data_IF_033202736764
#
_entry.id   IF_033202736764
#
_cell.length_a   1.000
_cell.length_b   1.000
_cell.length_c   1.000
_cell.angle_alpha   90.00
_cell.angle_beta   90.00
_cell.angle_gamma   90.00
#
_symmetry.space_group_name_H-M   'P 1'
#
loop_
_entity.id
_entity.type
_entity.pdbx_description
1 polymer ?
#
# COMPACT_ATOMS: atom_id res chain seq x y z
N UNK A 1 29.27 -1.00 -10.05
CA UNK A 1 27.77 -1.58 -9.43
C UNK A 1 27.02 -0.58 -9.92
N UNK A 2 25.61 -1.46 -10.63
CA UNK A 2 24.91 -1.28 -10.59
C UNK A 2 23.44 -0.87 -9.40
N UNK A 3 23.36 0.30 -9.37
CA UNK A 3 21.88 0.72 -8.48
C UNK A 3 21.01 1.65 -8.96
N UNK A 4 20.02 0.83 -8.54
CA UNK A 4 18.27 1.22 -9.06
C UNK A 4 17.70 1.36 -7.46
N UNK A 5 16.76 2.51 -7.34
CA UNK A 5 16.16 3.24 -6.87
C UNK A 5 15.11 3.44 -7.11
N UNK A 6 13.57 2.26 -6.14
CA UNK A 6 12.34 2.60 -6.39
C UNK A 6 11.42 3.82 -5.77
N UNK A 7 11.21 5.18 -6.48
CA UNK A 7 10.48 6.07 -5.13
C UNK A 7 11.66 7.51 -5.31
N UNK A 8 10.73 8.39 -4.28
CA UNK A 8 11.29 9.44 -4.37
C UNK A 8 11.30 10.31 -2.93
N UNK A 9 11.68 11.52 -2.13
CA UNK A 9 11.04 11.85 -1.51
C UNK A 9 9.71 12.30 -0.94
N UNK A 10 8.69 12.82 -1.96
CA UNK A 10 7.74 12.90 -2.39
C UNK A 10 7.06 11.27 -1.83
N UNK A 11 7.22 10.33 -2.56
CA UNK A 11 6.94 9.36 -2.38
C UNK A 11 6.46 8.87 -0.96
N UNK A 12 7.82 9.33 0.03
CA UNK A 12 7.26 8.87 1.73
C UNK A 12 6.55 10.07 2.11
N UNK A 13 6.41 11.12 1.83
CA UNK A 13 5.48 12.23 2.27
C UNK A 13 3.80 11.43 2.01
N UNK A 14 3.73 11.47 0.37
CA UNK A 14 2.63 10.63 -0.40
C UNK A 14 1.78 9.20 0.66
N UNK A 15 3.06 8.65 0.72
CA UNK A 15 2.36 7.46 1.77
C UNK A 15 2.00 7.76 2.91
N UNK A 16 2.46 8.24 3.62
CA UNK A 16 2.26 8.74 4.56
C UNK A 16 1.12 9.98 5.11
N UNK A 17 0.36 10.62 4.01
CA UNK A 17 -0.37 11.46 4.13
C UNK A 17 -1.25 10.18 3.21
N UNK A 18 -1.84 9.25 2.65
CA UNK A 18 -2.51 8.29 1.84
C UNK A 18 -3.07 9.29 0.92
N UNK A 19 -2.44 10.29 0.17
CA UNK A 19 -2.90 10.91 -0.70
C UNK A 19 -3.34 10.21 -1.85
N UNK A 20 -4.17 10.95 -2.46
CA UNK A 20 -4.59 10.90 -4.14
C UNK A 20 -4.38 11.98 -5.16
N UNK A 21 -3.12 12.56 -5.72
CA UNK A 21 -3.23 13.05 -7.02
C UNK A 21 -3.92 14.58 -7.30
N UNK A 22 -5.50 14.82 -7.13
CA UNK A 22 -6.03 15.81 -6.84
C UNK A 22 -5.95 16.54 -5.48
N UNK A 23 -5.44 15.58 -4.78
CA UNK A 23 -5.70 16.02 -3.13
C UNK A 23 -4.96 17.15 -2.32
N UNK A 24 -3.86 17.33 -2.94
CA UNK A 24 -2.66 18.99 -2.74
C UNK A 24 -1.43 19.10 -3.95
N UNK A 25 -1.94 20.34 -4.02
CA UNK A 25 -0.34 21.25 -4.51
C UNK A 25 0.61 20.58 -3.82
N UNK A 26 1.68 20.28 -4.16
CA UNK A 26 3.17 19.98 -4.04
C UNK A 26 3.52 21.20 -3.29
N UNK A 27 3.52 21.11 -2.02
CA UNK A 27 4.48 22.07 -0.92
C UNK A 27 5.79 21.07 -0.54
N UNK A 28 6.96 22.09 -1.20
CA UNK A 28 8.11 21.32 -1.16
C UNK A 28 8.69 21.33 0.29
N UNK A 29 8.33 22.57 1.09
CA UNK A 29 8.54 23.03 2.29
C UNK A 29 7.98 22.33 3.59
N UNK A 30 6.79 22.30 2.94
CA UNK A 30 5.83 21.19 4.03
C UNK A 30 5.97 19.88 4.16
N UNK A 31 6.44 18.98 3.39
CA UNK A 31 7.55 18.24 2.69
C UNK A 31 8.57 17.63 3.41
N UNK A 32 9.33 18.16 3.14
CA UNK A 32 10.57 18.35 3.68
C UNK A 32 10.34 17.99 5.09
N UNK A 33 9.78 19.11 5.71
CA UNK A 33 9.45 19.27 7.20
C UNK A 33 8.48 18.07 7.91
N UNK A 34 7.66 17.18 7.37
CA UNK A 34 6.95 16.11 7.26
C UNK A 34 7.90 15.03 7.39
N UNK A 35 9.05 14.88 6.22
CA UNK A 35 10.08 13.71 6.36
C UNK A 35 10.74 14.08 7.80
N UNK A 36 10.97 14.98 7.78
CA UNK A 36 12.07 15.27 9.47
C UNK A 36 11.16 14.50 10.30
N UNK A 37 9.69 15.36 10.70
CA UNK A 37 8.69 14.69 11.62
C UNK A 37 9.02 13.28 12.07
N UNK A 38 8.49 12.61 10.30
CA UNK A 38 8.18 10.86 10.40
C UNK A 38 9.59 10.74 10.78
N UNK A 39 10.67 10.94 10.87
CA UNK A 39 12.04 10.20 11.25
C UNK A 39 12.03 10.68 12.40
N UNK A 40 11.86 11.94 13.32
CA UNK A 40 11.97 12.05 14.61
C UNK A 40 11.38 10.93 15.51
N UNK A 41 9.70 11.21 14.89
CA UNK A 41 9.36 10.35 15.32
C UNK A 41 8.86 8.82 15.65
N UNK A 42 10.19 8.61 14.53
CA UNK A 42 10.13 7.19 14.73
C UNK A 42 8.93 6.63 13.48
N UNK A 43 8.61 7.33 12.80
CA UNK A 43 7.01 6.47 12.15
C UNK A 43 8.01 6.32 10.80
N UNK A 44 8.55 5.21 10.81
CA UNK A 44 10.09 4.47 9.83
C UNK A 44 8.37 3.74 8.44
N UNK A 45 7.02 3.72 8.71
CA UNK A 45 6.55 2.65 7.43
C UNK A 45 6.33 3.50 6.26
N UNK A 46 6.28 4.93 6.05
CA UNK A 46 6.39 5.94 4.67
C UNK A 46 7.86 5.44 3.97
N UNK A 47 9.01 5.26 4.78
CA UNK A 47 9.95 4.93 4.14
C UNK A 47 10.11 3.55 3.74
N UNK A 48 9.41 2.37 4.23
CA UNK A 48 9.18 1.39 3.65
C UNK A 48 8.60 1.04 2.52
N UNK A 49 7.87 2.09 1.36
CA UNK A 49 7.63 2.43 0.36
C UNK A 49 9.11 2.76 -0.79
N UNK A 50 10.12 3.18 -0.42
CA UNK A 50 10.90 3.43 -1.17
C UNK A 50 11.95 2.01 -1.55
N UNK A 51 12.24 1.34 -2.50
CA UNK A 51 13.28 0.24 -2.44
C UNK A 51 14.60 0.23 -3.49
N UNK A 52 15.64 0.02 -2.92
CA UNK A 52 16.94 -0.07 -3.42
C UNK A 52 17.14 -1.34 -3.52
N UNK A 53 17.68 -1.80 -4.59
CA UNK A 53 18.29 -2.91 -4.78
C UNK A 53 19.55 -2.27 -5.84
N UNK A 54 20.71 -3.02 -5.58
CA UNK A 54 22.20 -2.46 -5.77
C UNK A 54 22.86 -4.28 -6.33
N UNK A 55 23.70 -4.11 -7.36
CA UNK A 55 24.62 -5.62 -8.02
C UNK A 55 25.29 -6.25 -6.61
N UNK A 56 25.01 -7.24 -6.28
CA UNK A 56 25.64 -7.92 -4.93
C UNK A 56 25.28 -9.04 -4.88
N UNK A 57 26.72 -9.66 -4.90
CA UNK A 57 27.21 -11.34 -4.75
C UNK A 57 26.67 -12.00 -3.40
N UNK A 58 25.96 -13.09 -3.06
CA UNK A 58 25.77 -13.68 -1.89
C UNK A 58 26.22 -13.31 -0.87
N UNK A 59 27.73 -13.25 -0.83
CA UNK A 59 28.60 -12.72 0.24
C UNK A 59 28.36 -11.41 0.67
N UNK A 60 28.14 -10.70 -0.27
CA UNK A 60 27.57 -9.07 0.12
C UNK A 60 26.45 -9.40 1.50
N UNK A 61 25.41 -9.77 0.27
CA UNK A 61 24.45 -10.04 1.69
C UNK A 61 24.73 -10.70 2.82
N UNK A 62 24.84 -11.79 3.08
CA UNK A 62 25.18 -12.71 4.34
C UNK A 62 26.22 -11.56 5.08
N UNK A 63 27.28 -10.52 4.50
CA UNK A 63 27.81 -10.10 5.11
C UNK A 63 27.51 -8.21 6.21
N UNK A 64 26.02 -7.94 4.97
CA UNK A 64 24.98 -7.10 6.07
C UNK A 64 24.38 -8.00 6.68
N UNK A 65 23.53 -9.36 6.72
CA UNK A 65 23.33 -9.55 7.99
C UNK A 65 24.28 -10.26 9.61
N UNK A 66 25.40 -10.03 9.00
CA UNK A 66 26.14 -10.63 10.13
C UNK A 66 26.54 -9.03 10.80
N UNK A 67 26.56 -7.72 10.43
CA UNK A 67 26.93 -6.45 10.88
C UNK A 67 25.87 -5.95 11.02
N UNK A 68 24.81 -6.06 10.71
CA UNK A 68 23.33 -5.05 11.09
C UNK A 68 22.97 -5.72 12.43
N UNK A 69 23.36 -5.19 13.64
CA UNK A 69 22.38 -6.16 14.83
C UNK A 69 21.17 -5.73 15.10
N UNK A 70 20.18 -5.10 13.97
CA UNK A 70 19.17 -5.23 14.20
C UNK A 70 18.24 -6.41 14.46
N UNK A 71 17.54 -7.06 15.00
CA UNK A 71 16.66 -8.80 14.76
C UNK A 71 15.74 -8.26 14.22
N UNK A 72 15.26 -7.01 13.89
CA UNK A 72 13.89 -6.87 12.90
C UNK A 72 14.90 -6.48 11.40
N UNK A 73 15.94 -6.13 10.89
CA UNK A 73 16.56 -5.74 9.44
C UNK A 73 16.13 -6.90 8.61
N UNK A 74 15.39 -6.33 7.45
CA UNK A 74 15.08 -7.18 6.55
C UNK A 74 16.30 -6.86 5.00
N UNK A 75 16.72 -7.28 4.51
CA UNK A 75 17.68 -8.14 3.59
C UNK A 75 17.42 -8.77 2.70
N UNK A 76 17.14 -8.73 1.34
CA UNK A 76 17.25 -10.30 0.62
C UNK A 76 18.26 -9.86 -0.32
N UNK A 77 18.22 -11.15 -1.32
CA UNK A 77 19.08 -11.55 -2.16
C UNK A 77 18.35 -12.09 -3.32
N UNK A 78 18.49 -11.59 -4.30
CA UNK A 78 17.76 -12.52 -6.02
C UNK A 78 18.24 -12.01 -7.17
N UNK A 79 18.57 -12.89 -8.24
CA UNK A 79 19.08 -12.46 -9.79
C UNK A 79 20.52 -11.33 -9.22
N UNK A 80 21.35 -11.93 -8.38
CA UNK A 80 22.82 -11.21 -8.41
C UNK A 80 22.54 -8.95 -8.02
N UNK A 81 21.44 -9.31 -7.20
CA UNK A 81 20.94 -8.29 -6.24
C UNK A 81 20.54 -8.12 -5.25
N UNK A 82 21.22 -7.46 -4.49
CA UNK A 82 20.66 -7.16 -2.66
C UNK A 82 19.38 -6.08 -2.32
N UNK A 83 18.32 -6.52 -2.59
CA UNK A 83 17.30 -5.40 -2.16
C UNK A 83 16.93 -5.20 -0.75
N UNK A 84 16.26 -4.27 -0.63
CA UNK A 84 16.05 -3.70 0.63
C UNK A 84 15.07 -2.62 0.83
N UNK A 85 14.42 -2.13 1.39
CA UNK A 85 13.63 -1.01 1.89
C UNK A 85 14.91 0.70 2.11
N UNK A 86 14.27 1.72 2.57
CA UNK A 86 14.75 3.07 2.69
C UNK A 86 14.94 2.55 4.83
N UNK A 87 13.88 2.23 5.34
CA UNK A 87 14.37 2.07 6.63
C UNK A 87 15.12 1.11 6.55
N UNK A 88 15.42 -0.34 6.39
CA UNK A 88 16.14 -1.09 6.38
C UNK A 88 17.68 -0.54 6.22
N UNK A 89 17.64 0.25 4.89
CA UNK A 89 19.10 1.06 4.67
C UNK A 89 19.33 2.30 6.01
N UNK A 90 18.53 2.51 6.42
CA UNK A 90 18.62 3.44 7.34
C UNK A 90 19.03 2.48 8.26
N UNK A 91 18.46 1.51 9.07
CA UNK A 91 19.41 0.68 10.17
C UNK A 91 20.50 0.21 10.08
N UNK A 92 21.18 -0.02 8.33
CA UNK A 92 22.08 -0.88 7.99
C UNK A 92 23.45 0.81 7.37
N UNK A 93 22.57 1.85 7.89
CA UNK A 93 24.07 2.96 6.87
C UNK A 93 25.20 3.01 7.31
N UNK A 94 25.68 2.44 8.55
CA UNK A 94 27.10 2.76 8.82
C UNK A 94 27.77 1.05 7.29
N UNK A 95 27.21 0.48 7.52
CA UNK A 95 27.84 -0.92 6.71
C UNK A 95 27.83 -1.20 4.95
N UNK A 96 26.76 0.66 4.72
CA UNK A 96 26.40 0.16 3.74
C UNK A 96 27.86 0.54 2.71
N UNK A 97 27.70 0.13 1.29
CA UNK A 97 28.58 0.22 -0.06
C UNK A 97 28.52 1.74 -0.06
N UNK A 98 29.99 2.99 -0.33
CA UNK A 98 29.68 4.37 -0.54
C UNK A 98 28.96 4.27 -1.65
N UNK A 99 29.12 3.97 -2.87
CA UNK A 99 28.16 4.04 -4.03
C UNK A 99 27.06 4.35 -3.75
N UNK A 100 26.48 2.72 -3.15
CA UNK A 100 24.95 3.08 -2.71
C UNK A 100 24.76 4.18 -2.05
N UNK A 101 25.27 4.81 -0.81
CA UNK A 101 25.02 6.06 -0.18
C UNK A 101 24.99 7.00 -1.21
N UNK A 102 25.84 7.23 -1.82
CA UNK A 102 26.00 8.18 -2.83
C UNK A 102 24.72 8.57 -3.78
N UNK A 103 24.41 7.53 -3.89
CA UNK A 103 22.99 7.00 -5.24
C UNK A 103 21.97 7.52 -3.71
N UNK A 104 21.42 6.91 -3.30
CA UNK A 104 20.76 7.07 -2.00
C UNK A 104 20.67 8.40 -1.75
N UNK A 105 21.76 9.05 -1.83
CA UNK A 105 21.64 10.89 -1.15
C UNK A 105 21.31 11.98 -2.70
N UNK A 106 21.92 10.75 -3.83
CA UNK A 106 21.44 11.96 -5.55
C UNK A 106 19.76 11.39 -6.00
N UNK A 107 19.29 10.47 -5.15
CA UNK A 107 17.94 10.29 -5.84
C UNK A 107 17.00 10.38 -4.37
N UNK A 108 17.16 10.97 -3.31
CA UNK A 108 16.14 10.70 -2.09
C UNK A 108 17.06 11.81 -1.11
N UNK A 109 17.37 13.28 -1.39
CA UNK A 109 17.99 14.51 -0.67
C UNK A 109 17.98 14.67 0.22
N UNK A 110 16.40 14.94 0.07
CA UNK A 110 16.01 15.48 1.59
C UNK A 110 15.65 14.00 2.67
N UNK A 111 15.66 12.98 2.43
CA UNK A 111 15.44 11.73 3.27
C UNK A 111 17.38 11.88 4.09
N UNK A 112 18.21 11.81 3.09
CA UNK A 112 19.05 12.05 3.46
C UNK A 112 19.48 12.37 3.93
N UNK A 113 19.39 13.84 4.15
CA UNK A 113 19.74 15.00 4.93
C UNK A 113 19.36 14.92 6.40
N UNK A 114 18.13 14.67 6.13
CA UNK A 114 17.34 14.54 7.67
C UNK A 114 17.97 12.82 8.41
N UNK A 115 18.26 12.01 7.87
CA UNK A 115 19.01 10.81 8.45
C UNK A 115 20.25 11.26 8.99
N UNK A 116 21.10 12.20 8.26
CA UNK A 116 22.16 12.66 9.01
C UNK A 116 22.16 13.73 9.99
N UNK A 117 21.03 14.46 10.23
CA UNK A 117 20.86 15.67 10.79
C UNK A 117 21.31 16.85 10.21
N UNK A 118 21.08 17.01 9.01
CA UNK A 118 21.18 18.28 7.62
C UNK A 118 20.10 18.63 7.63
N UNK A 119 19.86 19.65 7.24
CA UNK A 119 19.10 20.66 6.06
C UNK A 119 18.79 20.30 5.23
N UNK A 120 17.70 20.15 4.72
CA UNK A 120 17.26 19.24 3.24
C UNK A 120 17.15 20.67 2.10
N UNK A 121 18.14 20.77 1.23
CA UNK A 121 18.31 22.00 0.05
C UNK A 121 17.20 21.44 -0.61
N UNK A 122 17.86 20.23 -1.30
CA UNK A 122 16.97 20.08 -2.82
C UNK A 122 15.72 18.68 -2.12
N UNK A 123 15.05 18.50 -3.03
CA UNK A 123 13.84 17.60 -3.17
C UNK A 123 13.69 16.75 -4.07
N UNK A 124 13.30 15.00 -4.12
CA UNK A 124 12.78 14.81 -5.16
C UNK A 124 11.08 14.60 -5.69
N UNK A 125 10.55 14.62 -6.57
CA UNK A 125 9.56 13.91 -7.22
C UNK A 125 9.45 13.08 -8.01
N UNK A 126 8.15 12.43 -7.45
CA UNK A 126 7.92 11.26 -8.34
C UNK A 126 7.83 11.67 -9.97
N UNK A 127 8.33 10.55 -10.89
CA UNK A 127 7.55 11.30 -12.27
C UNK A 127 6.54 11.15 -13.34
N UNK A 128 5.79 9.94 -12.01
CA UNK A 128 4.25 9.76 -12.10
C UNK A 128 3.51 9.48 -10.97
N UNK A 129 1.89 10.10 -11.13
CA UNK A 129 1.02 9.85 -10.17
C UNK A 129 0.94 8.17 -9.78
N UNK A 130 -0.04 7.91 -11.22
CA UNK A 130 -0.52 6.57 -11.24
C UNK A 130 -0.52 6.66 -12.25
N UNK A 131 0.14 5.27 -13.56
CA UNK A 131 1.07 5.21 -14.74
C UNK A 131 -0.54 4.54 -15.26
N UNK A 132 -1.28 3.62 -14.49
CA UNK A 132 -2.43 2.82 -14.59
C UNK A 132 -3.67 2.66 -13.74
N UNK A 133 -4.47 3.15 -14.02
CA UNK A 133 -5.85 2.96 -13.27
C UNK A 133 -6.59 1.94 -13.40
N UNK A 134 -7.41 1.40 -12.71
CA UNK A 134 -8.39 -0.08 -13.08
C UNK A 134 -9.48 0.41 -12.07
N UNK A 135 -10.65 0.54 -12.57
CA UNK A 135 -11.58 0.80 -11.47
C UNK A 135 -12.58 -1.20 -11.88
N UNK A 136 -13.21 -1.31 -10.15
CA UNK A 136 -13.60 -2.85 -9.83
C UNK A 136 -14.80 -2.23 -9.43
N UNK A 137 -15.75 -3.63 -9.40
CA UNK A 137 -17.40 -2.98 -8.69
C UNK A 137 -17.17 -2.34 -7.23
N UNK A 138 -15.97 -2.59 -7.03
CA UNK A 138 -16.27 -2.19 -5.21
C UNK A 138 -15.65 -0.92 -5.12
N UNK A 139 -14.27 -0.34 -5.61
CA UNK A 139 -13.57 0.62 -5.63
C UNK A 139 -12.31 0.84 -7.33
N UNK A 140 -11.38 0.68 -6.74
CA UNK A 140 -10.30 1.35 -8.01
C UNK A 140 -9.22 1.04 -7.29
N UNK A 141 -7.86 0.54 -7.98
CA UNK A 141 -6.57 0.31 -8.18
C UNK A 141 -5.17 0.95 -9.07
N UNK A 142 -4.58 1.53 -8.59
CA UNK A 142 -3.64 2.48 -9.47
C UNK A 142 -2.23 1.79 -9.40
N UNK A 143 -1.74 1.52 -10.52
CA UNK A 143 -0.21 1.36 -10.14
C UNK A 143 0.52 2.69 -10.35
N UNK A 144 2.09 2.87 -9.17
CA UNK A 144 2.52 4.11 -8.54
C UNK A 144 3.48 3.75 -9.02
N UNK A 145 4.13 3.00 -9.28
CA UNK A 145 5.53 2.92 -9.45
C UNK A 145 6.06 1.44 -9.65
N UNK A 146 7.02 0.91 -10.13
CA UNK A 146 7.98 -0.19 -10.41
C UNK A 146 9.14 -0.40 -10.40
N UNK A 147 10.30 -1.61 -10.12
CA UNK A 147 11.24 -1.70 -10.56
C UNK A 147 11.58 -3.06 -10.46
N UNK A 148 11.50 -3.15 -11.92
CA UNK A 148 11.96 -4.89 -12.45
C UNK A 148 12.90 -4.75 -13.24
N UNK A 149 13.69 -5.97 -12.39
CA UNK A 149 15.12 -6.31 -12.76
C UNK A 149 15.12 -7.82 -13.06
N UNK A 150 13.68 -8.42 -13.55
CA UNK A 150 14.11 -9.95 -13.92
C UNK A 150 14.09 -10.78 -13.17
N UNK A 151 13.45 -10.30 -11.49
CA UNK A 151 14.01 -11.46 -10.31
C UNK A 151 12.84 -11.70 -9.33
N UNK A 152 12.54 -12.33 -8.63
CA UNK A 152 11.49 -12.68 -7.52
C UNK A 152 11.01 -11.52 -6.59
N UNK A 153 12.15 -10.88 -6.60
CA UNK A 153 12.47 -9.51 -5.89
C UNK A 153 12.31 -8.23 -6.38
N UNK A 154 11.47 -8.28 -7.72
CA UNK A 154 10.93 -6.92 -8.72
C UNK A 154 9.88 -6.50 -7.39
N UNK A 155 9.86 -5.57 -7.39
CA UNK A 155 8.60 -4.83 -6.56
C UNK A 155 7.66 -3.39 -7.31
N UNK A 156 6.67 -3.59 -6.93
CA UNK A 156 5.68 -2.88 -7.08
C UNK A 156 5.18 -2.14 -5.81
N UNK A 157 4.22 -0.74 -6.42
CA UNK A 157 4.26 0.16 -5.52
C UNK A 157 2.38 0.44 -5.88
N UNK A 158 1.22 -0.21 -4.96
CA UNK A 158 0.17 0.34 -5.70
C UNK A 158 -0.45 1.65 -4.66
N UNK A 159 -1.81 1.64 -5.28
CA UNK A 159 -3.02 2.77 -4.58
C UNK A 159 -3.77 2.09 -4.79
N UNK A 160 -4.82 1.66 -3.44
CA UNK A 160 -5.64 1.19 -3.56
C UNK A 160 -7.00 1.77 -2.62
N UNK A 161 -7.66 1.92 -3.02
CA UNK A 161 -9.27 2.06 -2.58
C UNK A 161 -10.19 1.26 -2.55
N UNK A 162 -10.61 1.00 -1.64
CA UNK A 162 -11.03 -0.52 -1.62
C UNK A 162 -12.45 0.00 -0.25
N UNK A 163 -13.35 -1.12 -0.09
CA UNK A 163 -14.18 -1.35 1.16
C UNK A 163 -13.17 -2.11 2.35
N UNK A 164 -14.03 -1.49 3.58
CA UNK A 164 -12.74 -2.42 4.66
C UNK A 164 -13.25 -3.65 4.64
N UNK A 165 -14.36 -4.32 4.47
CA UNK A 165 -13.87 -5.70 4.49
C UNK A 165 -12.87 -6.04 3.62
N UNK A 166 -12.64 -5.19 2.39
CA UNK A 166 -11.59 -6.45 1.65
C UNK A 166 -10.20 -5.61 1.88
N UNK A 167 -10.35 -5.03 2.65
CA UNK A 167 -8.84 -4.31 3.05
C UNK A 167 -8.42 -5.23 3.83
N UNK A 168 -9.40 -6.24 4.92
CA UNK A 168 -8.93 -6.60 6.13
C UNK A 168 -8.67 -8.55 5.21
N UNK A 169 -9.07 -8.74 3.72
CA UNK A 169 -8.42 -9.53 3.05
C UNK A 169 -7.38 -9.34 2.70
N UNK A 170 -6.78 -8.23 1.98
CA UNK A 170 -6.01 -7.87 1.54
C UNK A 170 -4.54 -7.78 2.57
N UNK A 171 -4.73 -6.87 3.47
CA UNK A 171 -3.97 -6.93 4.67
C UNK A 171 -3.21 -8.64 5.58
N UNK A 172 -3.66 -9.28 5.39
CA UNK A 172 -3.34 -11.04 5.40
C UNK A 172 -2.17 -11.43 4.82
N UNK A 173 -2.13 -10.53 3.58
CA UNK A 173 -0.74 -10.91 2.55
C UNK A 173 0.49 -10.23 3.27
N UNK A 174 1.24 -10.49 4.30
CA UNK A 174 2.39 -9.83 5.06
C UNK A 174 3.36 -9.90 4.84
N UNK A 175 3.68 -10.28 3.33
CA UNK A 175 5.08 -9.84 2.64
C UNK A 175 4.85 -8.37 2.24
N UNK A 176 4.95 -7.27 2.56
CA UNK A 176 4.88 -5.78 1.77
C UNK A 176 4.66 -5.03 2.82
N UNK A 177 4.79 -4.01 2.48
CA UNK A 177 4.59 -2.57 3.24
C UNK A 177 3.34 -2.02 3.04
N UNK A 178 2.35 -1.60 3.40
CA UNK A 178 1.07 -1.01 3.84
C UNK A 178 1.13 0.59 4.59
N UNK A 179 0.53 1.51 3.75
CA UNK A 179 0.17 2.80 4.33
C UNK A 179 -0.89 3.04 4.43
N UNK A 180 -2.18 2.85 5.43
CA UNK A 180 -3.52 2.87 5.27
C UNK A 180 -4.20 4.26 6.27
N UNK A 181 -5.13 4.67 4.94
CA UNK A 181 -5.54 6.45 5.86
C UNK A 181 -6.20 6.41 7.10
N UNK A 182 -5.53 7.22 7.17
CA UNK A 182 -5.77 7.30 8.89
C UNK A 182 -6.99 8.22 9.19
N UNK A 183 -8.42 8.24 9.26
CA UNK A 183 -9.74 8.62 10.05
C UNK A 183 -9.53 8.89 11.11
N UNK A 184 -8.30 9.31 11.72
CA UNK A 184 -7.99 9.67 12.88
C UNK A 184 -7.72 11.72 12.87
N UNK A 185 -8.00 11.65 11.50
CA UNK A 185 -6.75 12.83 11.30
C UNK A 185 -6.93 13.11 9.86
N UNK A 186 -7.82 12.85 9.22
CA UNK A 186 -8.31 12.74 8.13
C UNK A 186 -9.92 13.92 7.93
N UNK A 187 -9.96 14.85 7.05
CA UNK A 187 -10.94 15.74 6.78
C UNK A 187 -11.88 15.67 5.78
N UNK A 188 -11.71 14.20 5.03
CA UNK A 188 -12.61 13.99 3.76
C UNK A 188 -13.46 13.22 4.06
N UNK A 189 -14.70 13.58 3.42
CA UNK A 189 -15.98 12.98 3.95
C UNK A 189 -15.78 11.11 3.54
N UNK A 190 -16.98 10.34 4.29
CA UNK A 190 -16.82 9.32 4.27
C UNK A 190 -17.55 7.88 3.19
N UNK A 191 -16.66 8.08 2.13
CA UNK A 191 -17.64 6.77 0.80
C UNK A 191 -17.96 5.77 1.02
N UNK A 192 -18.79 5.09 1.00
CA UNK A 192 -19.47 3.72 1.20
C UNK A 192 -19.46 2.86 -0.78
N UNK A 193 -19.46 1.78 -0.40
CA UNK A 193 -19.22 0.66 -1.25
C UNK A 193 -20.82 0.32 -0.94
N UNK A 194 -21.67 -0.18 -2.48
CA UNK A 194 -23.03 -0.02 -2.51
C UNK A 194 -22.98 -0.66 -3.69
N UNK A 195 -23.40 -2.48 -3.48
CA UNK A 195 -23.43 -3.18 -4.67
C UNK A 195 -24.37 -2.94 -5.64
N UNK A 196 -24.36 -3.47 -7.15
CA UNK A 196 -25.52 -3.28 -7.74
C UNK A 196 -26.54 -3.92 -7.55
N UNK A 197 -26.27 -5.01 -6.98
CA UNK A 197 -27.46 -6.20 -6.57
C UNK A 197 -26.38 -6.97 -5.55
N UNK A 198 -27.57 -7.88 -4.79
CA UNK A 198 -26.83 -8.65 -3.85
C UNK A 198 -26.71 -10.16 -4.33
N UNK A 199 -25.74 -10.35 -4.13
CA UNK A 199 -25.27 -12.28 -4.56
C UNK A 199 -26.12 -13.32 -3.77
N UNK A 200 -26.15 -14.44 -4.33
CA UNK A 200 -26.67 -16.02 -3.30
C UNK A 200 -25.49 -16.46 -2.81
N UNK A 201 -25.92 -16.84 -1.60
CA UNK A 201 -24.96 -17.69 -1.21
C UNK A 201 -24.33 -19.14 -2.17
N UNK A 202 -23.30 -19.71 -2.29
CA UNK A 202 -22.87 -20.57 -3.08
C UNK A 202 -23.35 -21.92 -1.80
N UNK A 203 -23.48 -23.09 -3.18
CA UNK A 203 -24.24 -24.48 -2.05
C UNK A 203 -22.90 -24.92 -1.97
N UNK A 204 -21.64 -24.90 -2.70
CA UNK A 204 -21.08 -25.97 -2.53
C UNK A 204 -19.59 -25.40 -1.83
N UNK A 205 -19.61 -23.68 -1.46
CA UNK A 205 -18.57 -23.28 -0.96
C UNK A 205 -18.66 -22.24 -0.08
N UNK A 206 -18.74 -22.97 1.24
CA UNK A 206 -20.13 -21.32 2.15
C UNK A 206 -18.95 -20.48 2.39
N UNK A 207 -17.89 -19.86 1.93
CA UNK A 207 -16.89 -18.90 1.60
C UNK A 207 -17.12 -18.23 0.48
N UNK A 208 -17.86 -18.92 -0.46
CA UNK A 208 -18.00 -17.78 -1.78
C UNK A 208 -19.65 -17.55 -1.81
N UNK A 209 -19.77 -16.39 -2.61
CA UNK A 209 -21.04 -16.29 -3.78
C UNK A 209 -21.03 -16.91 -5.18
N UNK A 210 -22.40 -16.81 -5.56
CA UNK A 210 -22.67 -17.05 -6.93
C UNK A 210 -23.18 -15.58 -7.42
N UNK A 211 -22.83 -15.62 -9.09
CA UNK A 211 -23.35 -13.95 -9.35
C UNK A 211 -24.79 -14.12 -9.43
N UNK A 212 -25.53 -15.32 -9.11
CA UNK A 212 -26.58 -14.49 -8.96
C UNK A 212 -27.61 -13.86 -8.29
N UNK A 213 -28.33 -13.02 -8.70
CA UNK A 213 -28.97 -12.05 -7.73
C UNK A 213 -29.80 -13.13 -6.73
N UNK A 214 -30.41 -12.01 -5.77
CA UNK A 214 -31.79 -12.13 -4.55
C UNK A 214 -32.70 -12.15 -5.21
N UNK A 215 -33.69 -12.93 -5.22
CA UNK A 215 -34.65 -12.76 -5.92
C UNK A 215 -35.36 -11.74 -5.28
N UNK A 216 -36.59 -10.66 -5.88
CA UNK A 216 -37.36 -9.69 -6.07
C UNK A 216 -38.64 -10.63 -5.29
N UNK A 217 -39.21 -9.42 -4.31
CA UNK A 217 -39.01 -8.25 -3.77
C UNK A 217 -37.75 -7.76 -2.92
N UNK A 218 -37.09 -9.02 -2.11
CA UNK A 218 -36.24 -9.13 -1.26
C UNK A 218 -34.73 -8.02 -1.80
N UNK A 219 -34.34 -8.72 -3.02
CA UNK A 219 -33.22 -7.86 -3.30
C UNK A 219 -33.70 -6.27 -3.26
N UNK A 220 -34.57 -5.64 -4.07
CA UNK A 220 -34.52 -4.43 -3.86
C UNK A 220 -35.43 -3.62 -2.32
N UNK A 221 -36.09 -4.52 -1.57
CA UNK A 221 -36.11 -4.55 -0.34
C UNK A 221 -35.06 -3.69 0.76
N UNK A 222 -34.06 -4.97 0.54
CA UNK A 222 -32.81 -5.26 1.14
C UNK A 222 -31.98 -4.11 0.79
N UNK A 223 -31.50 -4.00 -0.70
CA UNK A 223 -30.91 -2.43 -1.18
C UNK A 223 -31.31 -1.15 -0.65
N UNK A 224 -32.86 -1.21 -0.41
CA UNK A 224 -33.53 0.47 -0.58
C UNK A 224 -32.90 0.46 1.57
N UNK A 225 -32.54 -0.55 2.21
CA UNK A 225 -32.43 -0.13 3.59
C UNK A 225 -31.09 -0.40 3.88
N UNK A 226 -30.08 -0.74 3.06
CA UNK A 226 -29.15 -0.85 3.14
C UNK A 226 -28.35 0.96 3.01
N UNK A 227 -29.03 1.28 1.89
CA UNK A 227 -28.75 2.66 1.27
C UNK A 227 -29.57 3.99 2.56
N UNK A 228 -30.16 3.57 3.33
CA UNK A 228 -31.31 4.44 3.95
C UNK A 228 -29.94 4.31 5.10
N UNK A 229 -29.67 2.91 5.90
CA UNK A 229 -29.38 2.82 7.06
C UNK A 229 -27.55 3.72 7.12
N UNK A 230 -27.07 3.55 5.70
CA UNK A 230 -25.73 3.60 5.33
C UNK A 230 -25.94 5.85 5.83
N UNK A 231 -26.93 6.18 4.98
CA UNK A 231 -26.93 7.62 5.38
C UNK A 231 -27.36 7.84 6.84
N UNK A 232 -28.00 7.03 7.49
CA UNK A 232 -28.52 7.17 8.68
C UNK A 232 -27.02 7.51 9.64
N UNK A 233 -26.47 6.30 9.32
CA UNK A 233 -24.96 6.35 9.96
C UNK A 233 -24.11 7.24 9.96
N UNK A 234 -24.24 7.91 8.61
CA UNK A 234 -23.57 9.04 8.33
C UNK A 234 -23.45 10.44 8.75
N UNK A 235 -24.94 10.85 8.63
CA UNK A 235 -25.90 11.90 9.31
C UNK A 235 -25.31 11.80 10.81
N UNK A 236 -24.95 10.58 11.48
CA UNK A 236 -24.97 10.46 13.01
C UNK A 236 -23.71 10.65 13.29
N UNK A 237 -22.74 10.52 12.38
CA UNK A 237 -21.38 10.55 12.31
C UNK A 237 -20.88 11.83 12.36
N UNK A 238 -21.29 12.56 11.69
CA UNK A 238 -21.73 14.08 11.52
C UNK A 238 -21.69 14.82 12.63
N UNK A 239 -23.05 14.63 13.36
CA UNK A 239 -23.75 15.31 14.22
C UNK A 239 -22.07 14.83 15.54
N UNK A 240 -22.07 13.35 15.69
CA UNK A 240 -20.92 13.17 16.64
C UNK A 240 -19.66 14.32 16.52
N UNK A 241 -19.10 14.63 15.25
CA UNK A 241 -18.18 15.64 14.91
C UNK A 241 -18.75 16.65 15.19
N UNK A 242 -19.52 17.25 14.96
CA UNK A 242 -19.94 18.71 15.22
C UNK A 242 -20.15 19.17 16.98
N UNK A 243 -20.29 17.69 17.64
CA UNK A 243 -20.68 18.17 19.03
C UNK A 243 -19.21 17.36 19.83
N UNK A 244 -18.45 17.47 19.15
CA UNK A 244 -16.77 17.62 19.83
C UNK A 244 -17.22 16.09 19.83
N UNK A 245 -17.28 15.06 19.70
CA UNK A 245 -16.68 13.62 20.02
C UNK A 245 -15.44 13.57 19.19
N UNK A 246 -14.37 12.82 19.64
CA UNK A 246 -13.20 12.31 19.23
C UNK A 246 -13.56 11.15 18.28
N UNK A 247 -12.85 11.57 17.17
CA UNK A 247 -12.76 11.29 15.49
C UNK A 247 -12.51 9.68 15.51
N UNK A 248 -11.72 8.99 16.35
CA UNK A 248 -11.54 7.91 16.62
C UNK A 248 -12.04 7.12 17.51
N UNK A 249 -13.03 7.65 18.21
CA UNK A 249 -14.78 7.33 19.01
C UNK A 249 -15.49 6.84 17.68
N UNK A 250 -15.74 8.32 17.34
CA UNK A 250 -16.97 8.69 16.31
C UNK A 250 -17.05 7.60 15.12
N UNK A 251 -16.29 7.50 14.64
CA UNK A 251 -15.32 6.57 13.14
C UNK A 251 -15.86 5.07 13.58
N UNK A 252 -16.22 4.58 14.86
CA UNK A 252 -16.65 3.14 15.33
C UNK A 252 -17.70 2.79 15.22
N UNK A 253 -18.73 3.53 14.56
CA UNK A 253 -20.44 3.20 14.30
C UNK A 253 -20.04 3.10 12.44
N UNK A 254 -19.37 3.29 11.73
CA UNK A 254 -19.25 3.44 10.63
C UNK A 254 -19.07 1.88 10.11
N UNK A 255 -19.85 1.35 8.85
CA UNK A 255 -19.54 0.24 8.64
C UNK A 255 -18.63 -0.48 7.58
N UNK A 256 -18.59 -1.86 7.48
CA UNK A 256 -17.52 -2.20 7.08
C UNK A 256 -17.96 -2.46 5.96
N UNK A 257 -19.18 -1.67 4.81
CA UNK A 257 -18.94 -0.77 3.52
C UNK A 257 -18.37 0.26 3.02
N UNK A 258 -17.66 0.82 4.14
CA UNK A 258 -16.87 2.33 4.46
C UNK A 258 -15.70 2.24 3.36
N UNK A 259 -15.18 2.45 2.43
CA UNK A 259 -13.92 2.69 1.90
C UNK A 259 -12.74 3.32 2.51
N UNK A 260 -12.14 2.48 2.39
CA UNK A 260 -10.48 3.52 2.90
C UNK A 260 -9.65 3.10 1.41
N UNK A 261 -8.58 3.67 1.93
CA UNK A 261 -7.65 4.00 0.98
C UNK A 261 -5.82 3.30 1.06
N UNK A 262 -5.20 2.69 0.51
CA UNK A 262 -3.98 2.66 1.37
C UNK A 262 -2.77 2.23 -0.09
N UNK A 263 -2.06 2.28 0.29
CA UNK A 263 -0.59 2.47 -0.42
C UNK A 263 -0.14 0.95 0.16
N UNK A 264 0.26 -0.11 -1.15
CA UNK A 264 0.99 -1.34 -0.86
C UNK A 264 2.23 -1.40 -2.00
N UNK A 265 3.40 -1.70 -1.41
CA UNK A 265 4.41 -1.51 -1.60
C UNK A 265 4.56 -3.78 -1.65
N UNK A 266 4.92 -3.90 -2.97
CA UNK A 266 5.35 -5.53 -2.82
C UNK A 266 6.44 -6.41 -3.65
N UNK A 267 6.96 -7.39 -3.03
CA UNK A 267 7.65 -7.38 -4.03
C UNK A 267 7.14 -9.16 -4.83
N UNK A 268 7.73 -9.08 -5.97
CA UNK A 268 7.35 -10.16 -7.00
C UNK A 268 6.63 -11.17 -6.15
N UNK A 269 7.71 -12.10 -5.33
CA UNK A 269 7.15 -13.16 -4.86
C UNK A 269 5.88 -13.35 -4.22
N UNK A 270 5.97 -12.23 -3.23
CA UNK A 270 4.48 -11.78 -2.63
C UNK A 270 3.16 -11.69 -3.69
N UNK A 271 3.14 -10.66 -4.69
CA UNK A 271 2.28 -10.62 -5.37
C UNK A 271 2.00 -11.42 -6.23
N UNK A 272 2.67 -12.45 -6.44
CA UNK A 272 2.50 -13.69 -7.32
C UNK A 272 1.61 -14.87 -6.62
N UNK A 273 1.93 -14.77 -5.08
CA UNK A 273 1.19 -15.51 -4.09
C UNK A 273 0.12 -14.42 -3.87
N UNK A 274 -0.21 -13.38 -3.98
CA UNK A 274 -1.79 -12.84 -3.85
C UNK A 274 -2.56 -13.30 -4.71
N UNK A 275 -1.88 -12.77 -6.26
CA UNK A 275 -2.88 -13.28 -7.60
C UNK A 275 -3.03 -14.83 -7.53
N UNK A 276 -2.26 -15.19 -7.05
CA UNK A 276 -2.62 -17.58 -6.94
C UNK A 276 -3.93 -17.35 -6.16
N UNK A 277 -3.90 -16.55 -4.72
CA UNK A 277 -5.05 -17.06 -3.41
C UNK A 277 -6.12 -16.28 -4.16
N UNK A 278 -6.23 -14.84 -4.20
CA UNK A 278 -7.15 -14.04 -4.78
C UNK A 278 -7.75 -14.04 -6.30
N UNK A 279 -7.13 -14.58 -6.93
CA UNK A 279 -7.67 -14.94 -8.60
C UNK A 279 -8.79 -16.24 -8.53
N UNK A 280 -8.53 -17.02 -7.39
CA UNK A 280 -8.91 -18.48 -6.99
C UNK A 280 -10.50 -18.05 -6.88
N UNK A 281 -11.41 -19.17 -7.82
CA UNK A 281 -12.94 -18.79 -7.33
C UNK A 281 -13.72 -19.02 -6.10
N UNK A 282 -13.11 -19.72 -5.19
CA UNK A 282 -13.52 -18.76 -3.98
C UNK A 282 -13.10 -17.95 -3.17
N UNK A 283 -12.61 -17.25 -3.57
CA UNK A 283 -12.14 -15.62 -3.13
C UNK A 283 -13.15 -14.88 -3.07
N UNK A 284 -13.78 -14.35 -2.45
CA UNK A 284 -14.67 -13.26 -2.57
C UNK A 284 -14.72 -12.18 -3.76
N UNK A 285 -15.56 -12.10 -4.62
CA UNK A 285 -16.02 -11.41 -6.05
C UNK A 285 -15.00 -9.66 -6.04
N UNK A 286 -15.26 -9.65 -5.26
CA UNK A 286 -14.40 -7.82 -4.73
C UNK A 286 -12.89 -8.03 -4.78
N UNK A 287 -12.59 -9.26 -3.77
CA UNK A 287 -10.86 -8.73 -4.02
C UNK A 287 -10.29 -9.53 -5.10
N UNK A 288 -11.32 -10.53 -5.96
CA UNK A 288 -10.63 -11.10 -6.99
C UNK A 288 -10.35 -10.07 -8.44
N UNK A 289 -11.76 -9.52 -8.58
CA UNK A 289 -11.31 -8.13 -9.18
C UNK A 289 -10.25 -7.13 -9.00
N UNK A 290 -9.72 -7.21 -7.85
CA UNK A 290 -8.91 -6.35 -7.78
C UNK A 290 -7.71 -7.16 -8.78
N UNK A 291 -7.23 -8.33 -8.07
CA UNK A 291 -6.54 -9.15 -8.18
C UNK A 291 -6.07 -9.56 -9.89
N UNK A 292 -7.20 -9.66 -10.38
CA UNK A 292 -7.59 -9.55 -12.14
C UNK A 292 -6.90 -8.69 -12.61
N UNK A 293 -7.37 -7.13 -11.74
CA UNK A 293 -7.17 -5.99 -12.75
C UNK A 293 -5.25 -5.36 -12.36
N UNK A 294 -4.71 -6.38 -11.25
CA UNK A 294 -3.49 -6.46 -10.85
C UNK A 294 -2.71 -7.30 -12.12
N UNK A 295 -3.15 -8.20 -12.56
CA UNK A 295 -2.92 -9.12 -13.64
C UNK A 295 -2.44 -8.40 -14.87
N UNK A 296 -3.68 -7.66 -15.38
CA UNK A 296 -3.39 -7.12 -16.01
C UNK A 296 -2.69 -5.97 -16.51
N UNK A 297 -2.21 -5.23 -15.37
CA UNK A 297 -1.31 -4.18 -14.84
C UNK A 297 0.30 -4.83 -15.40
N UNK A 298 0.59 -5.85 -14.63
CA UNK A 298 1.98 -6.47 -14.49
C UNK A 298 2.14 -7.98 -14.54
N UNK A 299 1.29 -8.46 -15.25
CA UNK A 299 1.14 -10.04 -15.26
C UNK A 299 1.11 -11.03 -14.55
N UNK A 300 1.35 -12.33 -14.62
CA UNK A 300 1.33 -13.52 -13.27
C UNK A 300 2.71 -14.16 -13.94
N UNK A 301 3.72 -14.17 -12.64
CA UNK A 301 4.75 -14.85 -13.58
C UNK A 301 4.75 -16.21 -12.77
N UNK A 302 4.00 -16.22 -11.44
CA UNK A 302 4.10 -17.85 -10.69
C UNK A 302 5.53 -17.80 -10.28
N UNK A 303 5.71 -16.86 -9.57
CA UNK A 303 7.65 -16.82 -8.94
C UNK A 303 7.47 -17.53 -7.80
N UNK A 304 6.13 -17.86 -7.27
CA UNK A 304 5.76 -18.45 -5.82
C UNK A 304 6.08 -19.88 -5.88
N UNK A 305 7.24 -20.49 -6.47
CA UNK A 305 7.96 -21.76 -6.00
C UNK A 305 7.41 -22.00 -4.41
N UNK A 306 6.79 -21.74 -3.63
CA UNK A 306 6.46 -22.32 -2.23
C UNK A 306 6.16 -23.98 -2.32
N UNK A 307 6.66 -24.68 -1.08
CA UNK A 307 7.06 -25.82 -1.18
C UNK A 307 5.54 -26.30 -0.43
N UNK A 308 4.86 -25.22 0.13
CA UNK A 308 3.24 -25.41 0.82
C UNK A 308 1.96 -24.63 0.21
#
# INVERSE_FOLDING_TARGET
>A
MQIHIMGSDQRIVRCARVSFGKDDKVDIERDKKLIKYLFDHRHASPFEHVIIAFEGDKEVWISLLQKVQSPVFQVYWAGGYVWLNLRNFINALEHMPQDVKQEVKNKLPTAYAVIHGEDAKDYSTDSFYVSQRIETSSGWIGLVDKLELGTIMDYYTFVVECPLFVARQWHRHRFGSFNEVSRRYVSYEPSFYIPSYLRKQSDKNKQASTDEKIDEPWNSLFMKKIKWYIEDLRTLYENMIEKGVAKELARGILPQFMHTRFYWTVPRISLDNFIRLRTHEGAQKEIREFAEAIVSMVGYKNSATFRL
#
